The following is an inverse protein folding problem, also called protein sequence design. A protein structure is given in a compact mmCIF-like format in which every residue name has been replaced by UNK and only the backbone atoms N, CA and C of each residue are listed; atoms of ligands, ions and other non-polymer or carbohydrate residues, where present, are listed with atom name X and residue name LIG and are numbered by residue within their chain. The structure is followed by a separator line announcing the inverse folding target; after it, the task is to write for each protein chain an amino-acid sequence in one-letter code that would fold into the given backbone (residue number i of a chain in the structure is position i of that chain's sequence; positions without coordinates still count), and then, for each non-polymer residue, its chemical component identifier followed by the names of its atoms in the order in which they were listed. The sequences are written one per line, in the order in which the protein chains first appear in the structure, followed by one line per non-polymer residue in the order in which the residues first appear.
data_IF_815571979824
#
_entry.id   IF_815571979824
#
_cell.length_a   1.000
_cell.length_b   1.000
_cell.length_c   1.000
_cell.angle_alpha   90.00
_cell.angle_beta   90.00
_cell.angle_gamma   90.00
#
_symmetry.space_group_name_H-M   'P 1'
#
loop_
_entity.id
_entity.type
_entity.pdbx_description
1 polymer ?
#
# COMPACT_ATOMS: atom_id res chain seq x y z
N UNK A 1 7.94 7.67 13.79
CA UNK A 1 7.25 7.34 12.55
C UNK A 1 8.27 6.25 12.43
N UNK A 2 9.74 6.83 12.33
CA UNK A 2 10.97 5.89 11.45
C UNK A 2 10.57 4.63 12.66
N UNK A 3 11.22 4.48 13.58
CA UNK A 3 10.90 3.82 14.88
C UNK A 3 9.71 2.57 14.73
N UNK A 4 8.68 3.03 14.66
CA UNK A 4 7.67 2.46 13.95
C UNK A 4 7.89 1.62 13.17
N UNK A 5 7.83 2.22 11.75
CA UNK A 5 8.76 1.85 10.58
C UNK A 5 9.17 0.37 10.43
N UNK A 6 10.29 1.14 10.85
CA UNK A 6 12.03 -0.30 11.43
C UNK A 6 11.23 -1.64 12.27
N UNK A 7 10.65 -1.76 12.88
CA UNK A 7 9.48 -2.50 14.22
C UNK A 7 8.34 -3.56 13.37
N UNK A 8 7.88 -2.51 12.44
CA UNK A 8 6.71 -3.37 11.53
C UNK A 8 7.54 -3.99 10.50
N UNK A 9 8.60 -3.32 9.93
CA UNK A 9 9.11 -4.09 8.84
C UNK A 9 9.77 -5.31 9.50
N UNK A 10 10.31 -5.66 10.73
CA UNK A 10 11.01 -6.50 11.06
C UNK A 10 9.79 -7.54 11.57
N UNK A 11 8.54 -7.05 11.86
CA UNK A 11 7.81 -7.87 12.38
C UNK A 11 6.92 -8.83 11.30
N UNK A 12 6.70 -7.98 10.33
CA UNK A 12 6.34 -8.70 8.77
C UNK A 12 7.27 -9.77 8.39
N UNK A 13 8.45 -9.61 8.34
CA UNK A 13 9.73 -10.36 8.20
C UNK A 13 9.90 -12.08 8.83
N UNK A 14 9.26 -11.74 9.86
CA UNK A 14 9.41 -12.68 10.69
C UNK A 14 8.16 -13.29 10.85
N UNK A 15 6.79 -12.83 10.23
CA UNK A 15 5.65 -13.63 9.99
C UNK A 15 6.02 -14.58 9.14
N UNK A 16 6.26 -15.87 9.41
CA UNK A 16 6.19 -17.04 8.40
C UNK A 16 5.42 -17.20 7.00
N UNK A 17 3.52 -16.64 7.72
CA UNK A 17 3.10 -16.66 6.42
C UNK A 17 2.91 -15.43 5.43
N UNK A 18 3.50 -14.11 5.91
CA UNK A 18 4.17 -12.99 4.79
C UNK A 18 5.05 -13.83 3.52
N UNK A 19 4.48 -13.26 2.53
CA UNK A 19 5.18 -13.85 1.22
C UNK A 19 6.37 -12.44 0.77
N UNK A 20 4.85 -11.39 0.88
CA UNK A 20 5.70 -9.88 0.06
C UNK A 20 4.60 -9.06 1.13
N UNK A 21 5.67 -7.93 1.07
CA UNK A 21 5.13 -6.44 1.30
C UNK A 21 5.87 -5.08 0.95
N UNK A 22 4.94 -4.42 0.84
CA UNK A 22 5.68 -2.61 0.69
C UNK A 22 4.47 -2.12 0.91
N UNK A 23 5.52 -0.45 0.41
CA UNK A 23 4.79 0.49 1.58
C UNK A 23 3.72 1.05 -0.01
N UNK A 24 2.78 1.40 0.48
CA UNK A 24 1.78 2.14 -0.34
C UNK A 24 1.42 3.60 0.55
N UNK A 25 0.13 4.04 0.05
CA UNK A 25 -0.10 4.92 0.76
C UNK A 25 0.62 6.27 0.51
N UNK A 26 0.88 7.37 1.38
CA UNK A 26 1.19 8.88 1.30
C UNK A 26 2.62 9.03 1.46
N UNK A 27 3.34 7.82 2.04
CA UNK A 27 4.69 7.41 2.55
C UNK A 27 5.43 7.20 0.78
N UNK A 28 4.54 6.15 0.53
CA UNK A 28 5.29 5.38 -0.88
C UNK A 28 5.28 6.62 -2.30
N UNK A 29 4.11 6.94 -2.13
CA UNK A 29 3.95 8.90 -3.25
C UNK A 29 5.26 9.46 -2.86
N UNK A 30 5.91 10.02 -1.77
CA UNK A 30 6.64 10.45 -1.46
C UNK A 30 8.04 10.00 -1.45
N UNK A 31 7.96 8.83 -1.79
CA UNK A 31 9.09 8.03 -2.32
C UNK A 31 9.58 8.15 -3.57
N UNK A 32 8.48 8.46 -4.48
CA UNK A 32 8.64 8.57 -6.50
C UNK A 32 8.57 10.46 -6.60
N UNK A 33 7.95 11.07 -5.60
CA UNK A 33 7.71 12.15 -6.15
C UNK A 33 7.62 13.21 -4.99
N UNK A 34 7.81 14.63 -5.05
CA UNK A 34 7.64 15.62 -3.86
C UNK A 34 6.96 15.00 -2.87
N UNK A 35 7.73 14.90 -1.76
CA UNK A 35 7.13 14.54 -0.34
C UNK A 35 5.70 15.48 0.06
N UNK A 36 5.01 14.56 0.10
CA UNK A 36 4.09 15.50 1.23
C UNK A 36 4.04 15.08 2.85
N UNK A 37 3.52 15.67 3.74
CA UNK A 37 3.07 15.46 5.09
C UNK A 37 2.42 14.32 4.99
N UNK A 38 2.79 13.16 5.60
CA UNK A 38 1.78 12.33 5.92
C UNK A 38 1.76 11.45 7.73
N UNK A 39 0.89 10.87 8.36
CA UNK A 39 0.92 10.98 9.50
C UNK A 39 0.98 9.45 10.08
N UNK A 40 0.22 8.45 8.50
CA UNK A 40 0.19 7.23 8.78
C UNK A 40 1.08 6.28 8.30
N UNK A 41 1.12 5.10 8.35
CA UNK A 41 2.13 4.01 6.76
C UNK A 41 1.31 3.13 7.22
N UNK A 42 1.16 3.31 5.83
CA UNK A 42 0.22 2.50 4.96
C UNK A 42 0.98 0.87 3.99
N UNK A 43 0.68 -0.19 4.20
CA UNK A 43 1.57 -1.13 3.97
C UNK A 43 0.32 -2.39 2.94
N UNK A 44 0.92 -2.53 1.99
CA UNK A 44 0.09 -3.70 1.35
C UNK A 44 1.12 -5.14 1.52
N UNK A 45 0.54 -6.19 2.22
CA UNK A 45 1.06 -7.45 2.42
C UNK A 45 0.68 -8.25 1.99
N UNK A 46 1.21 -9.26 1.08
CA UNK A 46 0.76 -10.55 0.47
C UNK A 46 1.47 -12.21 1.33
N UNK A 47 0.20 -12.94 1.52
CA UNK A 47 0.30 -14.04 2.52
C UNK A 47 0.85 -15.49 1.92
N UNK A 48 1.58 -16.31 2.00
CA UNK A 48 1.40 -17.55 1.47
C UNK A 48 0.09 -17.86 0.99
N UNK A 49 -1.44 -17.96 1.99
CA UNK A 49 -2.50 -17.99 2.16
C UNK A 49 -3.04 -17.74 3.07
N UNK A 50 -3.64 -16.60 2.52
CA UNK A 50 -5.06 -15.65 2.88
C UNK A 50 -5.79 -16.00 3.39
N UNK A 51 -5.84 -16.38 4.79
CA UNK A 51 -7.09 -16.40 5.66
C UNK A 51 -6.65 -15.40 7.16
N UNK A 52 -7.82 -15.57 7.66
CA UNK A 52 -8.27 -15.31 9.08
C UNK A 52 -7.01 -15.03 9.95
N UNK A 53 -6.98 -16.65 9.89
CA UNK A 53 -5.75 -17.36 10.72
C UNK A 53 -4.55 -16.53 10.32
N UNK A 54 -4.44 -17.02 9.58
CA UNK A 54 -2.83 -16.22 9.44
C UNK A 54 -2.43 -14.40 9.58
N UNK A 55 -3.66 -13.91 9.65
CA UNK A 55 -3.59 -12.40 9.50
C UNK A 55 -3.91 -11.86 10.98
N UNK A 56 -4.76 -12.87 11.97
CA UNK A 56 -4.59 -12.86 13.15
C UNK A 56 -3.71 -13.41 13.95
N UNK A 57 -2.82 -14.39 13.26
CA UNK A 57 -1.38 -14.00 14.11
C UNK A 57 0.11 -13.16 13.74
N UNK A 58 -0.36 -12.19 12.75
CA UNK A 58 0.52 -10.99 12.36
C UNK A 58 -0.06 -10.47 13.32
N UNK A 59 -1.45 -10.42 13.96
CA UNK A 59 -1.95 -8.99 14.71
C UNK A 59 -1.54 -9.41 15.65
N UNK A 60 -1.60 -10.89 16.40
CA UNK A 60 -0.87 -10.77 17.81
C UNK A 60 0.85 -10.78 17.69
N UNK A 61 1.44 -10.63 16.63
CA UNK A 61 2.90 -10.13 16.59
C UNK A 61 3.05 -8.47 17.42
N UNK A 62 1.88 -7.87 16.57
CA UNK A 62 2.28 -6.56 16.73
C UNK A 62 1.76 -5.85 17.46
N UNK A 63 0.67 -6.82 18.75
CA UNK A 63 0.18 -6.42 19.79
C UNK A 63 1.39 -6.73 20.99
N UNK A 64 2.31 -8.28 20.95
CA UNK A 64 2.84 -8.34 21.61
C UNK A 64 4.21 -7.79 21.51
N UNK A 65 4.34 -6.69 20.37
CA UNK A 65 5.17 -5.62 20.10
C UNK A 65 4.99 -4.33 20.66
N UNK A 66 3.47 -3.87 21.54
CA UNK A 66 2.83 -3.31 21.84
C UNK A 66 2.24 -2.70 21.23
N UNK A 67 1.93 -2.85 20.00
CA UNK A 67 0.70 -2.09 19.13
C UNK A 67 -0.55 -2.18 19.65
N UNK A 68 -1.24 -1.28 19.22
CA UNK A 68 -2.91 -1.55 19.95
C UNK A 68 -3.74 -1.26 18.50
N UNK A 69 -4.41 -2.40 18.82
CA UNK A 69 -5.42 -1.61 17.46
C UNK A 69 -6.12 -3.76 17.34
N UNK A 70 -6.68 -3.59 15.85
CA UNK A 70 -7.51 -4.86 15.79
C UNK A 70 -7.80 -5.08 14.17
N UNK A 71 -8.02 -6.07 13.67
CA UNK A 71 -8.51 -6.66 12.83
C UNK A 71 -9.92 -6.34 12.36
N UNK A 72 -9.59 -5.61 10.93
CA UNK A 72 -10.89 -5.27 10.30
C UNK A 72 -11.17 -6.15 9.20
N UNK A 73 -12.18 -6.90 8.95
CA UNK A 73 -13.09 -8.03 7.76
C UNK A 73 -13.92 -7.15 7.23
N UNK A 74 -13.64 -6.89 5.63
CA UNK A 74 -15.02 -6.31 4.74
C UNK A 74 -15.30 -7.28 3.86
N UNK A 75 -16.98 -6.82 4.17
CA UNK A 75 -17.88 -7.35 3.54
C UNK A 75 -17.73 -8.18 2.16
N UNK A 76 -18.60 -8.76 1.45
CA UNK A 76 -18.57 -9.31 0.29
C UNK A 76 -18.14 -8.59 -0.63
N UNK A 77 -18.79 -6.77 -1.01
CA UNK A 77 -18.46 -5.84 -1.58
C UNK A 77 -17.31 -5.09 -1.49
N UNK A 78 -16.89 -5.15 -0.60
CA UNK A 78 -15.92 -4.29 0.16
C UNK A 78 -14.55 -4.67 -0.99
N UNK A 79 -13.91 -3.68 -1.35
CA UNK A 79 -12.63 -4.21 -2.38
C UNK A 79 -11.61 -4.26 -1.12
N UNK A 80 -11.60 -4.13 0.43
CA UNK A 80 -10.46 -4.24 1.22
C UNK A 80 -11.15 -5.42 1.69
N UNK A 81 -10.61 -6.61 2.02
CA UNK A 81 -11.33 -7.84 2.74
C UNK A 81 -10.63 -7.94 4.20
N UNK A 82 -9.40 -7.82 4.46
CA UNK A 82 -8.92 -8.20 5.31
C UNK A 82 -7.62 -6.58 5.84
N UNK A 83 -7.86 -5.96 6.68
CA UNK A 83 -6.89 -4.50 7.39
C UNK A 83 -6.91 -4.37 8.36
N UNK A 84 -5.46 -4.92 8.93
CA UNK A 84 -4.71 -4.75 10.51
C UNK A 84 -4.39 -2.72 10.68
N UNK A 85 -5.95 -2.39 11.64
CA UNK A 85 -5.15 -1.05 11.97
C UNK A 85 -4.85 -1.29 13.11
N UNK A 86 -3.62 -0.60 13.46
CA UNK A 86 -2.85 0.00 14.80
C UNK A 86 -2.24 0.95 14.85
N UNK A 87 -1.88 1.36 16.07
CA UNK A 87 -1.77 2.61 16.65
C UNK A 87 0.06 2.31 17.47
N UNK A 88 1.09 2.57 16.55
CA UNK A 88 2.64 2.50 17.68
C UNK A 88 2.41 3.02 19.52
N UNK A 89 2.83 2.66 20.01
CA UNK A 89 3.48 3.91 21.54
C UNK A 89 3.52 5.11 21.10
N UNK A 90 3.76 5.29 20.22
CA UNK A 90 4.44 6.93 19.47
C UNK A 90 3.34 7.83 18.64
N UNK A 91 2.38 6.42 18.70
CA UNK A 91 0.42 7.61 18.25
C UNK A 91 0.92 7.54 16.73
N UNK A 92 1.62 6.70 16.23
CA UNK A 92 1.22 6.84 14.66
C UNK A 92 0.58 5.47 14.33
N UNK A 93 -0.57 5.79 13.47
CA UNK A 93 -1.57 5.09 13.03
C UNK A 93 -0.58 4.03 11.82
N UNK A 94 -0.89 3.01 11.59
CA UNK A 94 -0.73 2.12 10.78
C UNK A 94 -1.55 1.05 10.09
N UNK A 95 -1.61 1.25 8.46
CA UNK A 95 -2.75 0.00 8.07
C UNK A 95 -1.83 -0.78 7.30
N UNK A 96 -2.26 -2.25 7.56
CA UNK A 96 -1.75 -3.57 7.21
C UNK A 96 -2.86 -3.94 6.50
N UNK A 97 -2.84 -3.78 4.91
CA UNK A 97 -3.63 -4.08 3.89
C UNK A 97 -3.32 -5.76 3.46
N UNK A 98 -4.44 -6.87 3.30
CA UNK A 98 -3.78 -7.62 2.98
C UNK A 98 -4.40 -7.98 1.45
N UNK A 99 -3.45 -8.69 0.32
CA UNK A 99 -3.36 -8.67 -0.91
C UNK A 99 -4.71 -10.01 -0.97
N UNK A 100 -5.78 -9.62 -1.52
CA UNK A 100 -6.63 -10.25 -1.89
C UNK A 100 -7.10 -10.85 -3.43
N UNK A 101 -6.61 -10.20 -4.24
CA UNK A 101 -6.44 -10.18 -5.77
C UNK A 101 -5.25 -10.63 -6.10
N UNK A 102 -5.10 -11.23 -7.20
CA UNK A 102 -3.98 -11.34 -7.81
C UNK A 102 -2.93 -9.94 -8.17
N UNK A 103 -3.47 -8.96 -8.92
CA UNK A 103 -3.14 -8.03 -9.34
C UNK A 103 -2.63 -7.08 -8.12
N UNK A 104 -3.29 -7.55 -6.72
CA UNK A 104 -2.61 -6.99 -5.58
C UNK A 104 -1.15 -7.51 -5.12
N UNK A 105 -1.12 -8.74 -5.20
CA UNK A 105 -0.31 -9.67 -4.69
C UNK A 105 0.96 -9.38 -5.89
N UNK A 106 0.92 -9.05 -7.02
CA UNK A 106 1.80 -9.10 -8.16
C UNK A 106 2.73 -7.37 -7.67
N UNK A 107 1.65 -6.36 -7.93
CA UNK A 107 2.53 -5.36 -7.37
C UNK A 107 3.02 -4.98 -6.19
N UNK A 108 2.92 -6.01 -4.84
CA UNK A 108 3.34 -6.10 -3.53
C UNK A 108 5.35 -6.57 -4.36
N UNK A 109 4.99 -7.79 -5.41
CA UNK A 109 6.09 -8.15 -5.35
C UNK A 109 7.11 -7.69 -6.15
N UNK A 110 6.60 -6.85 -7.12
CA UNK A 110 7.64 -6.18 -7.95
C UNK A 110 7.79 -4.79 -7.41
N UNK A 111 7.26 -4.64 -5.83
CA UNK A 111 8.10 -3.63 -5.10
C UNK A 111 9.51 -3.06 -5.73
N UNK A 112 9.69 -2.03 -5.97
CA UNK A 112 11.18 -1.46 -5.44
C UNK A 112 11.87 -1.37 -4.08
N UNK A 113 13.03 -1.79 -3.91
CA UNK A 113 13.28 -1.39 -2.69
C UNK A 113 13.97 -0.08 -2.91
N UNK A 114 13.01 1.05 -2.29
CA UNK A 114 13.78 2.40 -2.10
C UNK A 114 14.59 2.69 -0.63
N UNK A 115 15.91 3.43 -0.41
CA UNK A 115 16.35 3.87 0.93
C UNK A 115 14.94 4.99 1.38
N UNK A 116 14.22 4.73 2.39
CA UNK A 116 13.05 6.11 2.50
C UNK A 116 13.14 6.45 3.97
N UNK A 117 14.55 6.42 4.63
CA UNK A 117 15.08 6.54 5.69
C UNK A 117 16.76 6.38 5.41
N UNK A 118 17.80 7.10 6.22
CA UNK A 118 19.18 6.62 6.35
C UNK A 118 18.87 5.57 6.74
N UNK A 119 19.81 4.78 6.09
CA UNK A 119 20.14 2.62 6.25
C UNK A 119 18.99 2.55 6.77
N UNK A 120 17.47 2.48 6.12
CA UNK A 120 16.07 1.92 6.16
C UNK A 120 15.83 1.94 4.41
N UNK A 121 15.90 0.79 3.78
CA UNK A 121 15.24 0.36 2.70
C UNK A 121 14.66 -0.58 2.32
N UNK A 122 13.14 -0.22 1.84
CA UNK A 122 11.79 -0.84 1.98
C UNK A 122 11.26 -0.90 0.34
N UNK A 123 10.78 -2.18 0.41
CA UNK A 123 10.01 -2.25 -1.30
C UNK A 123 8.82 -0.75 -0.77
N UNK A 124 8.84 -0.41 -1.98
CA UNK A 124 7.79 0.42 -2.34
C UNK A 124 6.79 0.14 -3.41
N UNK A 125 5.79 0.06 -3.83
CA UNK A 125 4.63 -0.21 -4.73
C UNK A 125 5.32 1.41 -6.04
N UNK A 126 5.57 0.35 -6.74
CA UNK A 126 5.29 1.23 -8.50
C UNK A 126 4.43 2.07 -8.44
N UNK A 127 4.68 3.56 -8.90
CA UNK A 127 4.18 4.23 -9.94
C UNK A 127 2.86 4.08 -10.02
N UNK A 128 3.05 2.93 -11.38
CA UNK A 128 1.73 2.32 -11.56
C UNK A 128 0.55 1.64 -10.58
N UNK A 129 1.26 0.95 -9.64
CA UNK A 129 0.41 0.25 -8.87
C UNK A 129 0.17 1.13 -7.94
N UNK A 130 0.22 2.56 -7.24
CA UNK A 130 -0.24 3.31 -6.85
C UNK A 130 -0.57 3.98 -6.85
N UNK A 131 -0.87 4.88 -8.30
CA UNK A 131 -2.26 5.44 -9.38
C UNK A 131 -3.40 4.43 -9.38
N UNK A 132 -3.05 3.10 -9.64
CA UNK A 132 -4.54 2.13 -9.44
C UNK A 132 -5.15 2.07 -8.03
N UNK A 133 -4.31 2.09 -7.28
CA UNK A 133 -4.53 2.12 -5.73
C UNK A 133 -5.17 3.15 -5.16
N UNK A 134 -4.70 4.37 -5.58
CA UNK A 134 -5.49 5.48 -5.79
C UNK A 134 -6.46 5.97 -6.18
N UNK A 135 -6.52 5.18 -7.43
CA UNK A 135 -7.96 5.62 -8.42
C UNK A 135 -8.84 4.62 -7.68
N UNK A 136 -8.92 3.33 -6.97
CA UNK A 136 -9.75 2.45 -6.27
C UNK A 136 -10.13 2.96 -5.32
N UNK A 137 -9.71 3.83 -4.59
CA UNK A 137 -9.89 4.32 -3.11
C UNK A 137 -10.30 5.98 -3.24
N UNK A 138 -9.68 6.59 -4.32
CA UNK A 138 -11.23 7.47 -4.65
C UNK A 138 -11.22 8.58 -3.87
N UNK A 139 -10.45 8.63 -2.51
CA UNK A 139 -10.66 10.14 -2.06
C UNK A 139 -10.39 11.25 -2.91
N UNK A 140 -11.10 12.56 -2.06
CA UNK A 140 -10.62 13.94 -3.03
C UNK A 140 -8.56 13.82 -3.02
N UNK A 141 -8.00 13.16 -2.23
CA UNK A 141 -6.42 13.45 -1.71
C UNK A 141 -6.09 12.33 -2.40
N UNK A 142 -6.71 11.05 -2.91
CA UNK A 142 -6.35 10.03 -3.45
C UNK A 142 -6.29 10.18 -4.88
N UNK A 143 -7.11 11.05 -5.52
CA UNK A 143 -6.88 11.60 -6.72
C UNK A 143 -6.08 12.22 -7.24
N UNK A 144 -5.87 13.31 -6.51
CA UNK A 144 -5.05 14.38 -6.30
C UNK A 144 -3.45 14.15 -6.24
N UNK A 145 -3.18 12.65 -5.39
CA UNK A 145 -1.88 11.81 -5.60
C UNK A 145 -1.96 11.43 -6.56
N UNK A 146 -2.68 10.27 -7.32
CA UNK A 146 -2.66 9.74 -9.11
C UNK A 146 -2.27 10.47 -9.89
N UNK A 147 -3.47 12.11 -9.79
CA UNK A 147 -2.69 13.48 -10.64
C UNK A 147 -0.81 13.33 -10.66
N UNK A 148 -1.02 13.34 -9.47
CA UNK A 148 1.04 14.08 -9.58
C UNK A 148 1.57 12.88 -9.94
N UNK A 149 1.53 11.64 -9.39
CA UNK A 149 2.26 10.64 -9.50
C UNK A 149 2.34 10.19 -11.48
N UNK A 150 1.01 10.88 -11.88
CA UNK A 150 0.86 10.60 -13.39
C UNK A 150 1.86 11.86 -14.17
N UNK A 151 2.24 12.98 -13.50
CA UNK A 151 2.95 14.00 -13.93
C UNK A 151 4.03 14.91 -13.85
N UNK A 152 4.70 13.91 -12.63
CA UNK A 152 5.81 13.81 -12.09
C UNK A 152 6.74 12.47 -11.90
N UNK A 153 5.80 11.28 -11.74
CA UNK A 153 6.92 10.28 -11.69
C UNK A 153 6.97 9.36 -13.01
N UNK A 154 8.15 8.86 -13.51
CA UNK A 154 8.54 7.81 -14.49
C UNK A 154 7.53 6.75 -14.27
N UNK A 155 6.89 6.13 -15.04
CA UNK A 155 6.24 4.65 -15.39
C UNK A 155 5.88 4.07 -16.80
N UNK A 156 5.77 3.11 -16.66
CA UNK A 156 5.43 2.51 -17.99
C UNK A 156 3.25 2.05 -18.09
N UNK A 157 3.39 3.13 -19.27
CA UNK A 157 2.24 3.30 -19.68
C UNK A 157 1.34 1.91 -19.69
N UNK A 158 1.32 1.18 -20.40
CA UNK A 158 1.06 -0.10 -21.15
C UNK A 158 0.89 -0.99 -20.01
N UNK A 159 1.69 -1.21 -19.09
CA UNK A 159 1.27 -1.73 -17.78
C UNK A 159 0.38 -1.09 -16.47
N UNK A 160 0.57 0.20 -16.45
CA UNK A 160 -0.29 0.60 -16.16
C UNK A 160 -1.60 0.95 -16.51
N UNK A 161 -2.36 0.95 -18.04
CA UNK A 161 -3.22 0.64 -18.50
C UNK A 161 -3.84 -1.21 -18.08
N UNK A 162 -2.68 -1.85 -18.08
CA UNK A 162 -3.37 -3.38 -18.06
C UNK A 162 -3.49 -3.11 -16.24
N UNK A 163 -2.98 -2.99 -15.53
CA UNK A 163 -3.41 -2.63 -13.88
C UNK A 163 -4.64 -2.11 -13.40
N UNK A 164 -4.52 -1.07 -14.21
CA UNK A 164 -6.18 0.17 -13.71
C UNK A 164 -7.53 -0.99 -14.82
N UNK A 165 -7.40 -1.99 -15.52
CA UNK A 165 -8.60 -2.42 -16.08
C UNK A 165 -8.60 -4.04 -15.17
N UNK A 166 -7.63 -4.37 -14.34
CA UNK A 166 -7.46 -5.63 -14.12
C UNK A 166 -8.17 -4.98 -12.76
N UNK A 167 -8.26 -4.17 -12.41
CA UNK A 167 -8.48 -3.42 -11.18
C UNK A 167 -9.75 -2.44 -10.85
N UNK A 168 -10.58 -2.81 -12.36
CA UNK A 168 -11.33 -2.06 -13.03
C UNK A 168 -11.68 0.01 -12.61
N UNK A 169 -10.56 0.38 -12.62
CA UNK A 169 -10.27 1.56 -12.96
C UNK A 169 -9.76 2.63 -13.95
N UNK A 170 -9.76 1.72 -15.24
CA UNK A 170 -9.80 1.83 -16.32
C UNK A 170 -10.17 3.15 -16.54
N UNK A 171 -11.71 3.17 -16.79
CA UNK A 171 -12.23 4.47 -16.99
C UNK A 171 -11.80 5.79 -16.10
N UNK A 172 -11.80 5.34 -14.75
CA UNK A 172 -10.75 6.78 -14.11
C UNK A 172 -10.35 6.89 -14.27
N UNK A 173 -9.01 6.25 -14.58
CA UNK A 173 -7.79 6.41 -15.09
C UNK A 173 -7.57 7.38 -16.70
N UNK A 174 -8.31 7.01 -17.53
CA UNK A 174 -8.16 7.49 -18.66
C UNK A 174 -8.86 8.85 -18.59
N UNK A 175 -9.86 9.10 -17.53
CA UNK A 175 -11.28 9.89 -17.48
C UNK A 175 -10.06 11.25 -17.19
N UNK A 176 -8.63 10.80 -15.98
CA UNK A 176 -7.61 11.28 -15.06
C UNK A 176 -6.42 12.13 -16.36
N UNK A 177 -6.09 11.06 -17.29
CA UNK A 177 -4.99 11.14 -18.23
C UNK A 177 -5.86 12.50 -18.87
N UNK A 178 -7.00 12.36 -19.73
CA UNK A 178 -7.75 13.44 -20.37
C UNK A 178 -7.24 14.47 -19.78
N UNK A 179 -8.27 14.41 -18.72
CA UNK A 179 -7.95 16.04 -17.71
C UNK A 179 -6.83 16.65 -17.47
N UNK A 180 -5.80 15.43 -17.76
CA UNK A 180 -4.21 16.46 -17.12
C UNK A 180 -3.93 16.76 -18.31
N UNK A 181 -3.86 15.89 -19.78
CA UNK A 181 -3.59 16.18 -21.32
C UNK A 181 -2.56 15.31 -21.24
N UNK A 182 -2.53 14.34 -20.85
CA UNK A 182 -1.70 12.65 -21.37
C UNK A 182 -1.87 11.61 -21.85
N UNK A 183 -3.26 12.16 -22.50
CA UNK A 183 -3.20 11.01 -23.67
C UNK A 183 -3.37 11.76 -25.38
#
# INVERSE_FOLDING_TARGET
MGKTLKEIIRILEHAGDVKAYALIGGLAVGGWIAPRATRDIDILADLSVTTRSAIEEVLKKLITAGFKGSLEIGGPEDDIKFCIKVVSGENVPVDIIFASRKWEAEIVEEGMVVEVLKGLSIPLVRPEGLVVLKLKAGSFQDVADASKLLVEAEYDLQRLRNLAKRARVDKRLERLMEKLGLT
#
